data_IF_204454671623
#
_entry.id   IF_204454671623
#
_cell.length_a   1.000
_cell.length_b   1.000
_cell.length_c   1.000
_cell.angle_alpha   90.00
_cell.angle_beta   90.00
_cell.angle_gamma   90.00
#
_symmetry.space_group_name_H-M   'P 1'
#
loop_
_entity.id
_entity.type
_entity.pdbx_description
1 polymer ?
#
# COMPACT_ATOMS: atom_id res chain seq x y z
N UNK A 1 22.03 -14.64 8.33
CA UNK A 1 20.70 -14.66 7.67
C UNK A 1 19.35 -13.45 8.32
N UNK A 2 18.85 -12.61 7.75
CA UNK A 2 18.27 -11.87 7.99
C UNK A 2 17.61 -10.98 7.21
N UNK A 3 17.44 -11.61 5.89
CA UNK A 3 16.66 -10.67 5.23
C UNK A 3 16.04 -8.87 5.22
N UNK A 4 16.97 -8.06 5.17
CA UNK A 4 16.19 -6.70 5.25
C UNK A 4 15.01 -6.32 4.64
N UNK A 5 13.99 -6.57 5.43
CA UNK A 5 12.91 -5.97 5.39
C UNK A 5 12.45 -4.96 3.94
N UNK A 6 12.57 -5.38 2.79
CA UNK A 6 12.79 -3.74 2.16
C UNK A 6 11.07 -3.13 2.46
N UNK A 7 11.22 -1.85 3.10
CA UNK A 7 10.05 -1.18 3.64
C UNK A 7 8.99 -1.62 1.61
N UNK A 8 8.00 -1.99 2.17
CA UNK A 8 6.98 -2.07 0.94
C UNK A 8 5.88 -1.07 0.94
N UNK A 9 5.59 0.01 -0.13
CA UNK A 9 5.05 1.07 0.32
C UNK A 9 3.80 0.85 -0.86
N UNK A 10 2.25 0.67 0.28
CA UNK A 10 1.05 0.39 -0.51
C UNK A 10 0.47 1.66 -0.73
N UNK A 11 0.48 1.99 -1.95
CA UNK A 11 -0.22 3.25 -2.39
C UNK A 11 -1.95 2.75 -2.89
N UNK A 12 -2.74 3.40 -1.92
CA UNK A 12 -4.30 3.16 -2.19
C UNK A 12 -4.30 4.43 -2.75
N UNK A 13 -5.09 3.93 -3.67
CA UNK A 13 -6.11 5.44 -4.96
C UNK A 13 -7.28 5.35 -4.76
N UNK A 14 -8.16 4.36 -4.95
CA UNK A 14 -9.30 4.22 -4.19
C UNK A 14 -9.89 3.59 -3.50
N UNK A 15 -10.41 3.46 -2.67
CA UNK A 15 -10.66 2.69 -1.24
C UNK A 15 -11.41 3.48 0.29
N UNK A 16 -11.31 3.19 1.00
CA UNK A 16 -12.22 4.11 2.51
C UNK A 16 -11.46 5.07 2.37
N UNK A 17 -10.06 4.93 2.50
CA UNK A 17 -9.07 6.51 2.87
C UNK A 17 -7.85 5.78 1.75
N UNK A 18 -7.71 7.09 0.47
CA UNK A 18 -6.73 6.97 -0.36
C UNK A 18 -5.77 7.57 0.37
N UNK A 19 -4.39 7.20 0.30
CA UNK A 19 -3.01 6.98 0.90
C UNK A 19 -2.21 6.38 0.73
N UNK A 20 -0.76 6.70 0.55
CA UNK A 20 0.55 5.49 0.96
C UNK A 20 0.67 5.09 2.49
N UNK A 21 0.60 4.03 2.27
CA UNK A 21 0.59 3.10 4.07
C UNK A 21 2.03 2.31 3.51
N UNK A 22 3.01 2.41 5.11
CA UNK A 22 3.71 1.31 5.01
C UNK A 22 3.53 0.12 5.06
N UNK A 23 2.17 -0.42 5.67
CA UNK A 23 1.88 -1.89 6.21
C UNK A 23 0.22 -2.05 5.20
N UNK A 24 1.24 -3.64 4.97
CA UNK A 24 -0.60 -4.00 4.18
C UNK A 24 -1.18 -3.84 4.85
N UNK A 25 -1.85 -4.50 6.68
CA UNK A 25 -2.59 -4.41 7.52
C UNK A 25 -3.96 -3.23 7.10
N UNK A 26 -2.76 -2.09 7.39
CA UNK A 26 -3.57 -1.09 7.38
C UNK A 26 -4.18 -0.55 5.89
N UNK A 27 -3.88 -0.69 4.34
CA UNK A 27 -4.22 -1.11 2.97
C UNK A 27 -5.74 -1.72 2.81
N UNK A 28 -4.83 -2.91 3.45
CA UNK A 28 -6.08 -3.89 3.28
C UNK A 28 -7.29 -3.82 3.98
N UNK A 29 -7.02 -3.15 5.17
CA UNK A 29 -8.55 -2.65 5.73
C UNK A 29 -9.04 -1.52 4.97
N UNK A 30 -8.19 -1.34 4.23
CA UNK A 30 -8.96 0.51 3.69
C UNK A 30 -9.37 -0.14 2.25
N UNK A 31 -8.87 -1.23 1.65
CA UNK A 31 -9.92 -2.25 0.28
C UNK A 31 -10.69 -2.67 0.52
N UNK A 32 -10.57 -3.21 1.81
CA UNK A 32 -11.35 -4.28 1.97
C UNK A 32 -12.70 -4.05 2.19
N UNK A 33 -13.33 -5.03 0.90
CA UNK A 33 -15.52 -4.56 1.66
C UNK A 33 -15.21 -3.49 0.33
N UNK A 34 -14.45 -2.72 -0.15
CA UNK A 34 -14.50 -1.57 -0.90
C UNK A 34 -15.01 -1.59 -2.38
N UNK A 35 -15.66 -2.13 -2.69
CA UNK A 35 -15.89 -2.16 -4.24
C UNK A 35 -15.81 -0.82 -5.46
N UNK A 36 -14.26 -1.86 -6.30
CA UNK A 36 -13.83 -0.85 -7.34
C UNK A 36 -12.35 -0.46 -6.21
N UNK A 37 -11.72 -1.03 -5.60
CA UNK A 37 -10.64 -0.52 -4.96
C UNK A 37 -9.24 -0.67 -5.31
N UNK A 38 -9.01 0.24 -5.80
CA UNK A 38 -7.89 0.48 -6.45
C UNK A 38 -6.42 0.88 -5.28
N UNK A 39 -5.42 -0.40 -5.61
CA UNK A 39 -4.14 -0.03 -4.43
C UNK A 39 -3.02 -0.67 -5.63
N UNK A 40 -1.55 -0.42 -5.27
CA UNK A 40 -0.31 -0.77 -5.50
C UNK A 40 0.63 -0.79 -4.58
N UNK A 41 1.13 -1.88 -4.91
CA UNK A 41 2.40 -2.46 -3.90
C UNK A 41 4.10 -1.39 -4.98
N UNK A 42 4.62 -1.05 -4.26
CA UNK A 42 6.02 -0.42 -4.52
C UNK A 42 6.97 -0.67 -3.52
N UNK A 43 8.03 -1.23 -4.48
CA UNK A 43 9.13 -1.59 -3.29
C UNK A 43 10.33 -0.81 -3.21
N UNK A 44 10.13 0.47 -3.54
CA UNK A 44 10.31 2.15 -3.94
C UNK A 44 9.71 3.10 -3.21
N UNK A 45 10.37 3.90 -2.06
CA UNK A 45 9.82 5.18 -1.63
C UNK A 45 9.54 6.10 -2.92
N UNK A 46 10.34 6.31 -4.00
CA UNK A 46 10.38 6.71 -5.17
C UNK A 46 8.81 6.46 -6.30
N UNK A 47 8.97 5.23 -6.22
CA UNK A 47 7.61 4.44 -7.35
C UNK A 47 6.41 4.80 -6.60
N UNK A 48 6.39 4.60 -5.32
CA UNK A 48 5.31 5.45 -4.44
C UNK A 48 4.78 6.67 -4.37
N UNK A 49 5.40 7.92 -4.62
CA UNK A 49 5.54 8.99 -4.86
C UNK A 49 5.37 9.62 -5.52
N UNK A 50 5.59 9.11 -6.86
CA UNK A 50 5.69 9.21 -8.13
C UNK A 50 4.66 8.94 -8.93
#
# INVERSE_FOLDING_TARGET
>A
MSSAKKPKWYVVWVGHSPGVYTTWTLAEKQIHGFPGARYKSYESREEAEA
#
